data_IF_323246103875
#
_entry.id   IF_323246103875
#
_cell.length_a   1.000
_cell.length_b   1.000
_cell.length_c   1.000
_cell.angle_alpha   90.00
_cell.angle_beta   90.00
_cell.angle_gamma   90.00
#
_symmetry.space_group_name_H-M   'P 1'
#
loop_
_entity.id
_entity.type
_entity.pdbx_description
1 polymer ?
#
# COMPACT_ATOMS: atom_id res chain seq x y z
N UNK A 1 5.98 -15.70 -44.64
CA UNK A 1 5.64 -16.69 -42.76
C UNK A 1 7.25 -17.29 -42.38
N UNK A 2 7.85 -16.43 -41.14
CA UNK A 2 8.91 -16.98 -40.48
C UNK A 2 8.55 -16.39 -39.21
N UNK A 3 8.09 -17.75 -38.72
CA UNK A 3 8.12 -17.44 -37.55
C UNK A 3 9.33 -18.02 -36.62
N UNK A 4 9.85 -17.13 -36.20
CA UNK A 4 11.15 -17.31 -35.17
C UNK A 4 11.06 -17.90 -34.50
N UNK A 5 11.64 -19.38 -33.83
CA UNK A 5 11.58 -19.80 -32.94
C UNK A 5 12.78 -19.14 -31.54
N UNK A 6 11.26 -18.96 -30.30
CA UNK A 6 12.48 -18.93 -29.48
C UNK A 6 13.46 -19.61 -28.72
N UNK A 7 14.64 -19.86 -28.59
CA UNK A 7 15.51 -20.69 -28.54
C UNK A 7 14.97 -21.54 -27.29
N UNK A 8 14.98 -22.96 -27.48
CA UNK A 8 14.65 -23.78 -26.49
C UNK A 8 15.71 -24.18 -26.08
N UNK A 9 16.41 -24.18 -24.99
CA UNK A 9 17.34 -24.92 -24.20
C UNK A 9 16.58 -25.96 -23.56
N UNK A 10 16.57 -27.03 -23.36
CA UNK A 10 16.03 -27.97 -23.08
C UNK A 10 15.86 -28.61 -21.76
N UNK A 11 14.78 -29.27 -21.18
CA UNK A 11 14.63 -29.11 -19.64
C UNK A 11 15.39 -30.01 -18.83
N UNK A 12 16.32 -29.65 -17.53
CA UNK A 12 16.85 -30.99 -16.47
C UNK A 12 15.69 -30.63 -15.71
N UNK A 13 14.81 -31.95 -15.96
CA UNK A 13 13.85 -32.10 -14.34
C UNK A 13 14.35 -32.48 -12.98
N UNK A 14 13.89 -31.57 -12.74
CA UNK A 14 13.80 -31.81 -10.76
C UNK A 14 13.11 -31.06 -10.71
N UNK A 15 12.01 -31.85 -9.72
CA UNK A 15 10.91 -31.18 -8.81
C UNK A 15 11.87 -30.73 -7.70
N UNK A 16 11.79 -30.06 -7.28
CA UNK A 16 11.91 -29.15 -5.53
C UNK A 16 11.10 -28.41 -5.38
N UNK A 17 10.16 -28.64 -4.17
CA UNK A 17 9.67 -27.25 -3.14
C UNK A 17 10.83 -26.83 -2.40
N UNK A 18 11.03 -25.58 -2.74
CA UNK A 18 12.16 -24.82 -1.87
C UNK A 18 11.65 -23.86 -0.70
N UNK A 19 11.41 -24.24 0.25
CA UNK A 19 11.50 -23.58 1.28
C UNK A 19 12.79 -22.73 0.89
N UNK A 20 12.79 -21.24 1.41
CA UNK A 20 13.67 -20.70 1.47
C UNK A 20 14.95 -20.47 2.28
N UNK A 21 16.34 -21.29 2.06
CA UNK A 21 17.69 -21.14 2.69
C UNK A 21 18.50 -20.55 1.98
N UNK A 22 19.12 -19.35 3.14
CA UNK A 22 20.26 -18.63 2.51
C UNK A 22 21.57 -19.24 2.74
N UNK A 23 22.58 -18.54 1.55
CA UNK A 23 23.95 -18.40 2.29
C UNK A 23 24.54 -17.52 0.76
N UNK A 24 25.82 -17.13 0.43
CA UNK A 24 26.88 -16.09 2.09
C UNK A 24 28.04 -16.20 1.06
N UNK A 25 28.40 -14.66 1.28
CA UNK A 25 29.35 -14.13 1.26
C UNK A 25 29.46 -12.59 0.75
N UNK A 26 30.58 -12.11 2.02
CA UNK A 26 31.58 -11.85 2.92
C UNK A 26 31.60 -11.71 4.17
N UNK A 27 31.90 -11.83 5.11
CA UNK A 27 32.76 -11.55 6.31
C UNK A 27 32.54 -10.14 7.21
N UNK A 28 31.51 -9.80 7.75
CA UNK A 28 31.92 -9.05 8.94
C UNK A 28 31.49 -9.89 10.17
N UNK A 29 32.23 -10.62 10.99
CA UNK A 29 31.68 -11.24 12.30
C UNK A 29 30.91 -10.41 13.33
N UNK A 30 29.87 -10.25 13.03
CA UNK A 30 28.69 -9.56 14.05
C UNK A 30 28.25 -10.86 14.82
N UNK A 31 28.60 -10.81 15.95
CA UNK A 31 28.13 -11.62 17.01
C UNK A 31 26.65 -11.70 16.61
N UNK A 32 25.54 -12.94 16.47
CA UNK A 32 24.23 -12.49 17.15
C UNK A 32 24.08 -12.69 17.82
N UNK A 33 24.09 -11.77 18.24
CA UNK A 33 22.89 -11.19 19.59
C UNK A 33 21.59 -11.52 18.83
N UNK A 34 20.78 -12.09 19.32
CA UNK A 34 19.82 -12.51 19.60
C UNK A 34 18.67 -11.00 20.01
N UNK A 35 18.23 -10.26 19.22
CA UNK A 35 16.84 -9.32 19.32
C UNK A 35 16.04 -9.88 20.29
N UNK A 36 15.89 -10.36 20.83
CA UNK A 36 15.29 -10.96 21.98
C UNK A 36 15.47 -10.60 23.91
N UNK A 37 15.54 -8.96 23.48
CA UNK A 37 15.34 -8.61 24.98
C UNK A 37 13.88 -8.84 25.53
N UNK A 38 13.41 -10.55 25.27
CA UNK A 38 12.20 -9.94 26.03
C UNK A 38 12.23 -10.17 27.78
N UNK A 39 12.21 -8.16 27.39
CA UNK A 39 11.42 -7.85 28.69
C UNK A 39 10.36 -8.75 29.58
N UNK A 40 10.45 -9.44 30.58
CA UNK A 40 8.80 -10.62 30.85
C UNK A 40 7.63 -9.27 31.53
N UNK A 41 8.64 -8.30 31.73
CA UNK A 41 7.61 -7.61 32.26
C UNK A 41 6.74 -6.34 30.97
N UNK A 42 7.64 -6.55 29.76
CA UNK A 42 6.99 -5.63 28.76
C UNK A 42 5.49 -6.34 28.35
N UNK A 43 4.48 -5.00 28.49
CA UNK A 43 3.20 -5.87 28.01
C UNK A 43 2.74 -5.08 26.44
N UNK A 44 1.80 -5.62 25.84
CA UNK A 44 1.47 -5.20 24.63
C UNK A 44 0.05 -4.04 24.86
N UNK A 45 0.42 -3.00 23.76
CA UNK A 45 -0.41 -1.38 24.67
C UNK A 45 -1.65 -1.53 23.16
N UNK A 46 -1.03 -1.00 22.05
CA UNK A 46 -1.45 -1.00 20.85
C UNK A 46 -0.94 -1.69 19.98
N UNK A 47 -2.12 -1.95 18.92
CA UNK A 47 -1.64 -2.46 17.68
C UNK A 47 -2.37 -1.56 16.60
N UNK A 48 -1.52 -1.22 15.60
CA UNK A 48 -2.40 -0.98 14.07
C UNK A 48 -1.75 -1.32 12.96
N UNK A 49 -2.73 -2.03 12.51
CA UNK A 49 -2.06 -2.54 11.25
C UNK A 49 -2.25 -1.91 9.84
N UNK A 50 -2.03 -1.35 8.58
CA UNK A 50 -2.08 -0.97 7.66
C UNK A 50 -1.75 -1.85 6.41
N UNK A 51 -2.89 -2.23 5.74
CA UNK A 51 -2.33 -3.40 4.99
C UNK A 51 -2.80 -2.57 3.43
N UNK A 52 -2.08 -3.03 2.13
CA UNK A 52 -2.77 -3.24 0.27
C UNK A 52 -3.99 -4.27 0.72
N UNK A 53 -5.02 -3.24 -0.39
CA UNK A 53 -6.10 -4.36 -0.59
C UNK A 53 -5.62 -5.95 -1.39
N UNK A 54 -6.43 -6.96 -1.41
CA UNK A 54 -5.85 -8.26 -1.83
C UNK A 54 -5.85 -8.29 -3.08
N UNK A 55 -5.87 -9.35 -4.27
CA UNK A 55 -6.08 -10.15 -5.26
C UNK A 55 -7.39 -9.27 -6.20
N UNK A 56 -7.06 -8.26 -7.07
CA UNK A 56 -8.33 -7.96 -7.67
C UNK A 56 -8.24 -8.05 -9.12
N UNK A 57 -9.35 -8.29 -9.91
CA UNK A 57 -9.08 -7.73 -11.41
C UNK A 57 -8.49 -6.83 -11.98
N UNK A 58 -8.09 -6.68 -13.23
CA UNK A 58 -7.32 -5.39 -14.09
C UNK A 58 -7.80 -4.09 -13.57
N UNK A 59 -6.98 -3.00 -13.54
CA UNK A 59 -7.47 -1.93 -13.83
C UNK A 59 -7.02 -1.14 -15.27
N UNK A 60 -5.74 -1.68 -16.07
CA UNK A 60 -5.45 -1.14 -17.17
C UNK A 60 -6.63 -1.83 -18.32
N UNK A 61 -6.75 -1.49 -19.29
CA UNK A 61 -7.52 -2.30 -20.83
C UNK A 61 -6.61 -2.87 -21.34
N UNK A 62 -5.42 -2.94 -20.83
CA UNK A 62 -4.10 -2.99 -22.16
C UNK A 62 -3.69 -4.51 -21.94
N UNK A 63 -2.95 -5.52 -22.21
CA UNK A 63 -2.05 -6.21 -22.03
C UNK A 63 -2.44 -7.79 -21.68
N UNK A 64 -3.82 -7.72 -21.86
CA UNK A 64 -4.38 -8.99 -21.77
C UNK A 64 -5.98 -9.42 -22.30
N UNK A 65 -5.65 -8.97 -23.65
CA UNK A 65 -6.64 -9.04 -24.65
C UNK A 65 -7.07 -10.68 -24.37
N UNK A 66 -8.37 -11.33 -25.15
CA UNK A 66 -8.68 -12.25 -25.39
C UNK A 66 -8.64 -13.56 -23.54
N UNK A 67 -8.68 -12.78 -22.60
CA UNK A 67 -8.49 -13.32 -21.37
C UNK A 67 -10.10 -12.77 -20.44
N UNK A 68 -10.77 -14.14 -20.18
CA UNK A 68 -12.10 -13.67 -19.45
C UNK A 68 -11.75 -13.74 -18.02
N UNK A 69 -12.68 -12.93 -17.00
CA UNK A 69 -12.24 -12.45 -16.00
C UNK A 69 -13.45 -13.16 -15.10
N UNK A 70 -14.01 -14.45 -14.60
CA UNK A 70 -14.66 -15.46 -13.73
C UNK A 70 -14.21 -15.58 -12.52
N UNK A 71 -13.31 -14.47 -12.09
CA UNK A 71 -12.80 -15.03 -10.95
C UNK A 71 -13.17 -14.13 -9.75
N UNK A 72 -14.05 -13.48 -9.85
CA UNK A 72 -15.11 -12.74 -8.66
C UNK A 72 -16.29 -13.43 -8.16
N UNK A 73 -17.11 -12.56 -7.47
CA UNK A 73 -17.88 -13.42 -6.87
C UNK A 73 -17.53 -13.27 -5.40
N UNK A 74 -18.16 -14.32 -4.11
CA UNK A 74 -17.69 -14.48 -2.89
C UNK A 74 -17.24 -15.69 -2.98
N UNK A 75 -16.35 -15.78 -1.93
CA UNK A 75 -15.23 -16.46 -1.54
C UNK A 75 -15.73 -17.38 -0.05
N UNK A 76 -16.60 -16.62 0.89
CA UNK A 76 -16.85 -16.76 1.97
C UNK A 76 -18.01 -16.17 2.85
N UNK A 77 -18.78 -16.38 3.68
CA UNK A 77 -19.75 -15.22 4.12
C UNK A 77 -18.85 -14.44 5.15
N UNK A 78 -18.56 -13.32 4.56
CA UNK A 78 -18.43 -12.22 5.99
C UNK A 78 -18.59 -11.80 6.90
N UNK A 79 -18.01 -11.02 8.27
CA UNK A 79 -18.31 -10.65 9.15
C UNK A 79 -19.43 -9.72 8.55
N UNK A 80 -20.74 -8.74 9.18
CA UNK A 80 -21.15 -7.58 9.25
C UNK A 80 -20.43 -6.15 9.50
N UNK A 81 -20.22 -4.97 8.59
CA UNK A 81 -19.14 -4.07 8.68
C UNK A 81 -20.26 -3.15 9.12
N UNK A 82 -20.40 -2.17 9.61
CA UNK A 82 -20.74 -0.77 9.57
C UNK A 82 -20.16 0.39 8.99
N UNK A 83 -20.32 0.98 8.20
CA UNK A 83 -19.42 1.90 6.93
C UNK A 83 -19.82 3.36 7.52
N UNK A 84 -19.38 4.40 8.07
CA UNK A 84 -19.46 5.59 8.63
C UNK A 84 -18.24 6.32 7.63
N UNK A 85 -19.00 7.72 7.75
CA UNK A 85 -17.98 8.52 7.25
C UNK A 85 -17.54 9.34 8.68
N UNK A 86 -16.01 9.90 8.58
CA UNK A 86 -15.04 10.02 9.51
C UNK A 86 -16.17 10.82 10.67
N UNK A 87 -16.97 11.91 9.93
CA UNK A 87 -17.86 12.39 11.29
C UNK A 87 -18.96 11.86 11.73
N UNK A 88 -19.07 10.71 11.39
CA UNK A 88 -20.42 9.50 11.83
C UNK A 88 -21.40 9.20 11.24
N UNK A 89 -21.79 10.29 9.96
CA UNK A 89 -22.93 10.60 9.01
C UNK A 89 -22.39 8.97 7.83
N UNK A 90 -23.33 9.00 7.09
CA UNK A 90 -23.48 7.79 6.29
C UNK A 90 -21.87 7.77 5.32
N UNK A 91 -21.54 6.73 4.62
CA UNK A 91 -20.42 6.12 3.80
C UNK A 91 -20.75 7.10 2.81
N UNK A 92 -19.99 7.86 2.32
CA UNK A 92 -19.72 9.24 1.32
C UNK A 92 -19.71 8.47 -0.27
N UNK A 93 -20.00 9.03 -1.07
CA UNK A 93 -19.76 8.60 -2.48
C UNK A 93 -18.80 8.42 -2.84
N UNK A 94 -17.98 7.65 -3.15
CA UNK A 94 -16.45 7.60 -4.81
C UNK A 94 -16.88 7.47 -6.02
N UNK A 95 -16.43 8.65 -6.37
CA UNK A 95 -17.12 8.89 -8.15
C UNK A 95 -15.98 8.03 -8.57
N UNK A 96 -14.81 7.79 -8.20
CA UNK A 96 -13.96 6.84 -8.52
C UNK A 96 -13.87 5.58 -9.01
N UNK A 97 -14.65 4.82 -7.45
CA UNK A 97 -15.28 3.72 -7.38
C UNK A 97 -15.82 3.70 -8.25
N UNK A 98 -17.12 4.30 -8.15
CA UNK A 98 -18.65 3.98 -9.04
C UNK A 98 -17.36 4.18 -10.48
N UNK A 99 -17.17 4.75 -11.09
CA UNK A 99 -16.42 4.91 -12.70
C UNK A 99 -15.77 3.56 -12.95
N UNK A 100 -15.15 2.79 -12.10
CA UNK A 100 -14.37 1.81 -12.38
C UNK A 100 -15.42 0.74 -12.14
N UNK A 101 -16.54 0.48 -11.52
CA UNK A 101 -17.06 -0.29 -11.59
C UNK A 101 -18.27 -0.18 -12.29
N UNK A 102 -18.44 0.77 -13.26
CA UNK A 102 -19.12 0.83 -14.42
C UNK A 102 -18.45 -0.55 -15.31
N UNK A 103 -17.26 -0.28 -15.37
CA UNK A 103 -16.85 -0.81 -16.03
C UNK A 103 -16.88 -2.50 -16.03
N UNK A 104 -17.35 -3.96 -16.95
CA UNK A 104 -17.62 -4.67 -16.65
C UNK A 104 -16.59 -5.50 -17.79
N UNK A 105 -15.83 -6.49 -17.53
CA UNK A 105 -14.78 -7.18 -18.08
C UNK A 105 -15.39 -8.22 -18.98
N UNK A 106 -14.93 -9.06 -19.79
CA UNK A 106 -15.23 -10.25 -20.03
C UNK A 106 -15.07 -11.35 -19.09
N UNK A 107 -16.10 -12.48 -19.16
CA UNK A 107 -15.97 -13.05 -17.77
C UNK A 107 -17.04 -12.73 -16.71
N UNK A 108 -17.16 -11.45 -16.85
CA UNK A 108 -18.44 -11.03 -15.46
C UNK A 108 -17.53 -9.90 -14.39
N UNK A 109 -16.50 -9.59 -13.76
CA UNK A 109 -16.00 -9.41 -13.18
C UNK A 109 -16.13 -7.70 -13.09
N UNK A 110 -16.15 -6.88 -12.48
CA UNK A 110 -15.72 -5.55 -13.10
C UNK A 110 -14.16 -4.70 -12.68
N UNK A 111 -14.38 -3.78 -13.27
CA UNK A 111 -12.92 -3.18 -13.34
C UNK A 111 -12.41 -3.01 -11.99
N UNK A 112 -11.08 -3.65 -11.13
CA UNK A 112 -10.16 -3.34 -10.22
C UNK A 112 -11.34 -3.88 -8.78
N UNK A 113 -11.89 -5.12 -9.45
CA UNK A 113 -13.23 -5.82 -8.29
C UNK A 113 -12.69 -6.71 -7.66
N UNK A 114 -12.35 -7.16 -6.34
CA UNK A 114 -11.30 -8.14 -5.65
C UNK A 114 -11.99 -9.53 -5.64
N UNK A 115 -10.81 -10.17 -6.03
CA UNK A 115 -11.42 -11.65 -6.81
C UNK A 115 -11.40 -12.58 -5.21
N UNK A 116 -12.27 -14.00 -5.47
CA UNK A 116 -12.54 -15.07 -4.49
C UNK A 116 -10.97 -14.71 -3.68
N UNK A 117 -9.89 -14.83 -4.43
CA UNK A 117 -8.31 -15.34 -4.18
C UNK A 117 -7.86 -14.12 -3.27
N UNK A 118 -8.69 -12.73 -3.52
CA UNK A 118 -7.93 -11.41 -3.13
C UNK A 118 -9.17 -11.50 -1.60
N UNK A 119 -10.03 -12.39 -1.64
CA UNK A 119 -10.90 -12.43 -0.08
C UNK A 119 -10.50 -13.50 0.66
N UNK A 120 -9.74 -14.95 0.26
CA UNK A 120 -9.16 -15.23 0.97
C UNK A 120 -7.59 -14.80 1.52
N UNK A 121 -6.99 -13.93 0.89
CA UNK A 121 -5.86 -13.77 1.69
C UNK A 121 -5.79 -12.75 1.99
N UNK A 122 -6.94 -11.94 2.03
CA UNK A 122 -7.34 -10.43 3.53
C UNK A 122 -7.93 -11.62 4.63
N UNK A 123 -8.41 -12.95 4.54
CA UNK A 123 -9.31 -13.75 5.48
C UNK A 123 -7.68 -14.30 6.47
N UNK A 124 -6.72 -15.01 5.98
CA UNK A 124 -5.58 -15.61 5.92
C UNK A 124 -4.60 -14.65 6.80
N UNK A 125 -4.86 -13.23 6.26
CA UNK A 125 -4.06 -12.22 7.33
C UNK A 125 -4.91 -11.76 8.15
N UNK A 126 -6.10 -11.87 8.81
CA UNK A 126 -7.03 -11.81 9.38
C UNK A 126 -6.46 -13.11 10.30
N UNK A 127 -6.62 -14.37 10.13
CA UNK A 127 -6.30 -15.21 10.58
C UNK A 127 -4.95 -14.98 11.39
N UNK A 128 -4.24 -14.70 10.80
CA UNK A 128 -2.53 -14.63 11.69
C UNK A 128 -2.25 -13.75 12.40
N UNK A 129 -3.52 -12.51 12.47
CA UNK A 129 -3.21 -11.68 13.12
C UNK A 129 -3.92 -12.38 14.91
N UNK A 130 -5.00 -13.10 14.32
CA UNK A 130 -5.80 -13.92 15.44
C UNK A 130 -4.88 -14.99 16.14
N UNK A 131 -4.18 -15.43 15.24
CA UNK A 131 -3.37 -15.91 16.08
C UNK A 131 -2.20 -15.91 17.49
N UNK A 132 -2.00 -14.77 16.18
CA UNK A 132 -0.65 -13.67 16.97
C UNK A 132 -1.40 -12.84 18.32
N UNK A 133 -2.29 -12.19 18.42
CA UNK A 133 -2.75 -11.05 19.29
C UNK A 133 -4.09 -11.70 19.93
N UNK A 134 -4.82 -12.69 19.61
CA UNK A 134 -5.84 -13.57 20.23
C UNK A 134 -5.17 -14.80 21.35
N UNK A 135 -4.71 -15.31 20.22
CA UNK A 135 -3.86 -16.88 21.21
C UNK A 135 -2.83 -16.76 21.50
N UNK A 136 -1.46 -16.24 20.61
CA UNK A 136 -0.19 -16.50 21.62
C UNK A 136 0.35 -14.83 22.57
N UNK A 137 -0.35 -13.81 22.25
CA UNK A 137 -0.36 -12.95 23.06
C UNK A 137 -1.39 -12.31 24.05
N UNK A 138 -3.32 -13.23 24.04
CA UNK A 138 -3.53 -12.73 24.07
C UNK A 138 -4.09 -11.24 24.98
N UNK A 139 -3.59 -10.48 23.52
CA UNK A 139 -3.59 -8.76 23.66
C UNK A 139 -5.20 -8.77 23.36
N UNK A 140 -5.79 -8.82 22.49
CA UNK A 140 -7.04 -9.21 21.94
C UNK A 140 -8.30 -9.96 22.06
N UNK A 141 -9.43 -9.99 23.38
CA UNK A 141 -10.51 -11.00 23.31
C UNK A 141 -10.85 -11.95 22.33
N UNK A 142 -11.43 -12.70 22.80
CA UNK A 142 -11.39 -14.05 21.81
C UNK A 142 -12.77 -14.14 20.95
N UNK A 143 -13.73 -13.27 21.92
CA UNK A 143 -15.06 -12.87 20.54
C UNK A 143 -14.93 -11.36 20.48
N UNK A 144 -15.53 -10.84 19.05
CA UNK A 144 -15.56 -9.73 18.95
C UNK A 144 -16.49 -8.48 20.49
N UNK A 145 -16.23 -7.92 20.92
CA UNK A 145 -16.58 -6.54 22.14
C UNK A 145 -16.38 -5.20 21.09
N UNK A 146 -17.12 -4.07 21.75
CA UNK A 146 -16.92 -2.78 21.14
C UNK A 146 -15.69 -2.44 22.07
N UNK A 147 -14.50 -1.71 21.27
CA UNK A 147 -13.21 -1.16 21.57
C UNK A 147 -12.03 -2.05 21.46
N UNK A 148 -12.53 -3.35 20.92
CA UNK A 148 -11.51 -4.06 20.94
C UNK A 148 -10.92 -4.01 19.22
N UNK A 149 -11.36 -3.85 18.33
CA UNK A 149 -10.51 -3.03 17.03
C UNK A 149 -11.62 -1.77 16.36
N UNK A 150 -11.18 -1.14 15.78
CA UNK A 150 -11.92 -0.18 15.15
C UNK A 150 -10.77 -0.06 13.68
N UNK A 151 -11.59 -0.16 12.22
CA UNK A 151 -11.37 0.00 11.00
C UNK A 151 -11.69 1.15 10.67
N UNK A 152 -10.45 1.24 9.39
CA UNK A 152 -10.47 2.57 8.84
C UNK A 152 -10.22 2.03 7.58
N UNK A 153 -10.73 2.78 6.23
CA UNK A 153 -10.58 2.31 4.73
C UNK A 153 -10.91 3.33 3.89
N UNK A 154 -10.10 3.55 2.28
CA UNK A 154 -9.89 4.07 1.51
C UNK A 154 -11.56 3.77 0.90
N UNK A 155 -12.72 4.55 0.59
CA UNK A 155 -13.81 4.43 -0.22
C UNK A 155 -13.96 3.66 -1.55
N UNK A 156 -12.84 2.76 -1.60
CA UNK A 156 -12.61 2.16 -3.11
C UNK A 156 -13.99 0.20 -2.79
N UNK A 157 -14.00 -0.28 -3.39
CA UNK A 157 -14.95 -1.42 -2.83
C UNK A 157 -13.96 -2.65 -2.81
N UNK A 158 -13.14 -2.60 -2.99
CA UNK A 158 -11.63 -3.70 -3.00
C UNK A 158 -11.23 -3.55 -1.39
N UNK A 159 -10.99 -2.01 -1.43
CA UNK A 159 -10.51 -1.97 0.21
C UNK A 159 -11.48 -2.29 1.03
N UNK A 160 -12.02 -1.90 1.21
CA UNK A 160 -13.51 -2.44 1.99
C UNK A 160 -13.48 -3.59 2.02
N UNK A 161 -13.88 -4.66 1.31
CA UNK A 161 -14.03 -6.05 1.13
C UNK A 161 -12.42 -6.57 1.59
N UNK A 162 -11.17 -6.33 1.37
CA UNK A 162 -10.04 -6.95 2.28
C UNK A 162 -10.36 -6.24 3.63
N UNK A 163 -10.68 -5.52 3.79
CA UNK A 163 -10.21 -5.09 5.83
C UNK A 163 -11.87 -6.19 5.90
N UNK A 164 -12.92 -6.32 5.47
CA UNK A 164 -14.17 -7.38 5.74
C UNK A 164 -13.74 -8.51 5.82
N UNK A 165 -12.53 -8.97 4.86
CA UNK A 165 -12.23 -10.19 5.28
C UNK A 165 -10.94 -10.27 6.11
N UNK A 166 -10.24 -9.52 6.22
CA UNK A 166 -9.25 -9.29 7.23
C UNK A 166 -10.12 -9.21 8.86
N UNK A 167 -11.20 -8.96 8.66
CA UNK A 167 -12.07 -8.62 10.13
C UNK A 167 -12.97 -10.58 9.97
N UNK A 168 -12.99 -10.40 8.80
CA UNK A 168 -13.46 -12.01 8.87
C UNK A 168 -12.60 -13.38 9.55
N UNK A 169 -11.51 -13.13 8.79
CA UNK A 169 -10.43 -13.75 10.13
C UNK A 169 -10.37 -13.96 11.32
N UNK A 170 -10.27 -12.32 11.98
CA UNK A 170 -10.04 -12.51 13.09
C UNK A 170 -10.86 -12.30 14.13
N UNK A 171 -12.21 -12.49 13.42
CA UNK A 171 -13.21 -12.52 14.24
C UNK A 171 -14.84 -13.51 13.60
N UNK A 172 -14.12 -14.75 13.70
CA UNK A 172 -15.13 -15.03 12.10
C UNK A 172 -16.68 -15.14 12.81
N UNK A 173 -16.92 -15.23 14.06
CA UNK A 173 -18.30 -15.57 15.00
C UNK A 173 -18.21 -14.26 15.28
N UNK A 174 -18.35 -13.19 14.65
CA UNK A 174 -19.00 -11.62 14.78
C UNK A 174 -20.15 -11.44 15.11
N UNK A 175 -21.12 -11.42 16.19
CA UNK A 175 -22.28 -10.90 15.87
C UNK A 175 -23.13 -10.32 15.31
N UNK A 176 -22.18 -9.04 15.79
CA UNK A 176 -22.50 -7.64 15.84
C UNK A 176 -21.82 -6.96 15.01
N UNK A 177 -22.00 -5.85 14.16
CA UNK A 177 -21.72 -5.27 13.16
C UNK A 177 -20.07 -4.87 13.55
N UNK A 178 -19.27 -4.66 12.52
CA UNK A 178 -18.08 -4.05 13.45
C UNK A 178 -17.72 -2.94 12.40
N UNK A 179 -17.74 -1.70 13.25
CA UNK A 179 -17.64 -0.38 13.03
C UNK A 179 -16.43 -0.18 12.31
N UNK A 180 -16.44 0.41 10.69
CA UNK A 180 -15.85 1.21 9.76
C UNK A 180 -15.77 1.97 9.55
N UNK A 181 -14.55 3.33 9.31
CA UNK A 181 -14.93 4.31 9.14
C UNK A 181 -14.50 4.80 7.35
N UNK A 182 -14.49 5.89 6.84
CA UNK A 182 -14.42 5.93 5.55
C UNK A 182 -14.23 7.65 5.50
N UNK A 183 -13.39 7.93 4.69
CA UNK A 183 -13.59 9.32 3.73
C UNK A 183 -13.77 10.10 2.50
N UNK A 184 -14.60 10.89 2.52
CA UNK A 184 -14.45 11.53 1.00
C UNK A 184 -13.65 11.07 0.06
N UNK A 185 -13.59 11.70 -1.50
CA UNK A 185 -12.22 11.67 -1.80
C UNK A 185 -11.25 12.81 -1.90
N UNK A 186 -12.36 14.21 -1.39
CA UNK A 186 -11.75 14.93 -0.76
C UNK A 186 -10.86 14.89 0.69
N UNK A 187 -11.22 14.23 1.10
CA UNK A 187 -10.48 14.09 2.42
C UNK A 187 -9.93 13.10 3.36
N UNK A 188 -9.49 12.16 1.92
CA UNK A 188 -8.65 11.24 2.03
C UNK A 188 -6.99 11.49 2.16
N UNK A 189 -6.39 10.57 3.40
CA UNK A 189 -5.15 11.10 4.01
C UNK A 189 -4.04 9.38 3.61
N UNK A 190 -4.81 8.08 3.01
CA UNK A 190 -4.22 7.19 3.24
C UNK A 190 -3.44 6.84 1.73
N UNK A 191 -3.51 8.03 0.70
CA UNK A 191 -2.61 7.97 -0.58
C UNK A 191 -2.21 9.46 -0.66
N UNK A 192 -1.48 9.96 -2.30
CA UNK A 192 -0.96 11.16 -2.23
C UNK A 192 -2.38 11.65 -2.87
N UNK A 193 -2.94 12.57 -2.26
CA UNK A 193 -4.36 13.12 -2.50
C UNK A 193 -3.96 13.99 -3.54
N UNK A 194 -4.06 14.51 -4.26
CA UNK A 194 -4.18 15.70 -5.49
C UNK A 194 -5.12 16.77 -5.36
N UNK A 195 -6.18 16.31 -4.80
CA UNK A 195 -7.68 16.99 -5.16
C UNK A 195 -7.91 17.42 -4.29
N UNK A 196 -6.88 17.12 -2.83
CA UNK A 196 -7.40 17.77 -2.07
C UNK A 196 -6.20 19.48 -1.53
N UNK A 197 -4.95 19.03 -2.25
CA UNK A 197 -3.51 19.47 -2.27
C UNK A 197 -3.36 20.47 -3.74
N UNK A 198 -3.46 21.44 -4.27
CA UNK A 198 -2.54 21.79 -5.12
C UNK A 198 -1.65 22.33 -4.97
N UNK A 199 -0.65 22.57 -4.13
CA UNK A 199 0.62 22.60 -4.26
C UNK A 199 1.52 20.99 -4.21
N UNK A 200 0.51 20.22 -3.84
CA UNK A 200 0.88 18.28 -3.91
C UNK A 200 0.66 18.20 -5.31
N UNK A 201 -0.32 18.69 -6.50
CA UNK A 201 -0.50 18.55 -7.96
C UNK A 201 0.99 18.74 -8.68
N UNK A 202 1.14 20.02 -7.83
CA UNK A 202 2.44 20.66 -8.17
C UNK A 202 3.63 19.64 -8.37
N UNK A 203 3.98 19.19 -7.22
CA UNK A 203 5.35 18.48 -6.82
C UNK A 203 5.32 17.46 -7.67
N UNK A 204 4.29 16.58 -7.96
CA UNK A 204 3.74 15.44 -8.15
C UNK A 204 4.25 15.71 -9.80
N UNK A 205 3.69 16.68 -10.22
CA UNK A 205 3.67 17.07 -11.62
C UNK A 205 5.60 16.93 -12.40
N UNK A 206 6.30 17.81 -10.89
CA UNK A 206 7.38 17.70 -11.20
C UNK A 206 7.88 16.50 -11.32
N UNK A 207 8.11 15.84 -10.33
CA UNK A 207 8.19 14.56 -10.20
C UNK A 207 8.22 13.44 -11.53
N UNK A 208 7.01 13.48 -11.90
CA UNK A 208 6.32 12.66 -12.85
C UNK A 208 7.09 13.63 -14.57
N UNK A 209 7.72 14.40 -14.76
CA UNK A 209 8.43 15.24 -15.70
C UNK A 209 9.65 14.56 -15.86
N UNK A 210 10.57 14.59 -14.61
CA UNK A 210 11.58 14.62 -14.06
C UNK A 210 11.70 12.95 -14.37
N UNK A 211 10.85 12.29 -13.89
CA UNK A 211 11.04 10.50 -13.92
C UNK A 211 10.89 10.66 -15.53
N UNK A 212 9.84 11.26 -16.28
CA UNK A 212 10.16 10.71 -18.03
C UNK A 212 11.18 11.54 -18.42
N UNK A 213 11.58 12.42 -18.39
CA UNK A 213 13.02 12.98 -18.47
C UNK A 213 14.50 11.80 -18.19
N UNK A 214 14.39 11.27 -17.25
CA UNK A 214 15.45 10.46 -16.75
C UNK A 214 15.47 9.12 -17.58
N UNK A 215 13.86 8.80 -17.77
CA UNK A 215 13.88 7.58 -18.86
C UNK A 215 14.29 7.48 -20.30
N UNK A 216 14.37 8.50 -20.82
CA UNK A 216 14.97 9.47 -21.82
C UNK A 216 16.62 8.40 -22.07
N UNK A 217 17.28 8.80 -20.92
CA UNK A 217 18.80 8.53 -20.58
C UNK A 217 19.56 6.93 -19.72
N UNK A 218 18.08 6.07 -19.91
CA UNK A 218 17.98 4.49 -19.20
C UNK A 218 18.00 3.84 -20.09
N UNK A 219 19.50 3.51 -20.29
CA UNK A 219 19.52 2.47 -21.08
C UNK A 219 19.01 0.87 -20.84
N UNK A 220 19.19 0.51 -20.04
CA UNK A 220 18.31 -0.38 -19.06
C UNK A 220 17.11 -0.22 -19.42
N UNK A 221 16.47 0.37 -19.06
CA UNK A 221 15.08 1.18 -19.26
C UNK A 221 14.75 0.47 -20.63
N UNK A 222 15.13 1.11 -21.74
CA UNK A 222 15.17 1.16 -23.33
C UNK A 222 15.25 -0.56 -23.25
N UNK A 223 16.34 -1.30 -23.11
CA UNK A 223 16.19 -2.21 -23.81
C UNK A 223 15.31 -3.27 -23.34
N UNK A 224 14.96 -3.26 -21.94
CA UNK A 224 13.63 -3.52 -21.45
C UNK A 224 12.46 -3.34 -21.91
N UNK A 225 12.27 -2.10 -22.60
CA UNK A 225 11.19 -1.57 -23.63
C UNK A 225 11.30 -2.32 -24.84
N UNK A 226 12.09 -2.60 -25.53
CA UNK A 226 12.35 -3.45 -26.77
C UNK A 226 11.97 -4.60 -26.55
N UNK A 227 13.05 -5.75 -25.42
CA UNK A 227 12.72 -7.11 -24.97
C UNK A 227 10.93 -6.98 -24.58
N UNK A 228 10.63 -6.36 -24.04
CA UNK A 228 8.98 -6.46 -23.87
C UNK A 228 7.76 -6.50 -25.40
N UNK A 229 8.54 -5.50 -25.70
CA UNK A 229 7.95 -4.90 -27.11
C UNK A 229 8.14 -6.41 -28.00
N UNK A 230 8.85 -6.72 -28.28
CA UNK A 230 9.09 -8.10 -28.86
C UNK A 230 8.42 -8.87 -28.69
N UNK A 231 7.95 -9.50 -27.05
CA UNK A 231 7.27 -10.37 -26.76
C UNK A 231 6.14 -9.93 -26.62
N UNK A 232 5.46 -8.90 -26.22
CA UNK A 232 3.87 -8.37 -26.76
C UNK A 232 3.75 -8.52 -28.40
N UNK A 233 4.53 -8.34 -29.04
CA UNK A 233 4.25 -8.32 -30.50
C UNK A 233 3.90 -6.89 -30.72
N UNK A 234 4.00 -6.34 -29.80
CA UNK A 234 3.76 -4.58 -30.45
C UNK A 234 4.79 -3.98 -31.51
N UNK A 235 4.12 -3.77 -32.31
CA UNK A 235 4.68 -2.72 -33.40
C UNK A 235 4.31 -1.25 -33.32
N UNK A 236 4.08 -0.49 -32.12
CA UNK A 236 3.22 0.85 -32.61
C UNK A 236 4.76 1.29 -31.90
N UNK A 237 4.17 2.38 -31.97
CA UNK A 237 5.82 3.58 -31.45
C UNK A 237 5.48 4.11 -30.31
N UNK A 238 4.69 3.47 -29.75
CA UNK A 238 4.13 4.26 -28.10
C UNK A 238 4.92 3.07 -27.58
N UNK A 239 5.24 4.22 -26.32
CA UNK A 239 6.24 3.44 -25.15
C UNK A 239 5.68 2.85 -24.35
N UNK A 240 5.96 1.53 -23.91
CA UNK A 240 5.12 0.61 -22.83
C UNK A 240 5.13 1.02 -21.19
N UNK A 241 3.93 1.64 -21.10
CA UNK A 241 3.60 1.52 -19.85
C UNK A 241 3.68 0.44 -18.80
N UNK A 242 5.00 0.91 -18.16
CA UNK A 242 5.71 -0.37 -17.22
C UNK A 242 4.42 0.05 -15.99
N UNK A 243 3.62 0.82 -15.56
CA UNK A 243 3.12 0.62 -14.40
C UNK A 243 1.96 -0.40 -14.77
N UNK A 244 0.97 -0.08 -16.65
CA UNK A 244 -0.11 -0.73 -16.32
C UNK A 244 0.51 -2.14 -16.61
N UNK A 245 1.35 -2.26 -17.52
CA UNK A 245 2.34 -3.64 -17.77
C UNK A 245 2.10 -4.33 -16.72
N UNK A 246 3.09 -4.08 -15.71
CA UNK A 246 2.55 -5.11 -14.22
C UNK A 246 1.45 -5.10 -13.47
N UNK A 247 0.50 -4.00 -13.81
CA UNK A 247 -0.51 -4.43 -13.23
C UNK A 247 -1.00 -5.34 -14.21
N UNK A 248 -0.55 -5.54 -15.27
CA UNK A 248 -1.66 -6.93 -16.04
C UNK A 248 -0.92 -7.91 -15.80
N UNK A 249 0.21 -8.18 -15.71
CA UNK A 249 0.86 -9.31 -15.50
C UNK A 249 1.27 -10.14 -14.23
N UNK A 250 1.12 -9.12 -13.03
CA UNK A 250 0.98 -9.04 -11.85
C UNK A 250 -1.02 -9.90 -11.43
N UNK A 251 -1.44 -8.81 -12.11
CA UNK A 251 -3.29 -9.83 -11.66
C UNK A 251 -3.28 -10.84 -13.05
N UNK A 252 -2.67 -11.14 -13.81
CA UNK A 252 -2.57 -12.62 -15.13
C UNK A 252 -2.32 -13.81 -14.25
N UNK A 253 -0.34 -13.41 -13.73
CA UNK A 253 -0.10 -14.52 -13.25
C UNK A 253 -0.36 -14.64 -12.05
N UNK A 254 -1.53 -13.88 -10.91
CA UNK A 254 -1.83 -13.75 -9.43
C UNK A 254 -3.28 -15.16 -9.76
N UNK A 255 -3.67 -15.01 -10.55
CA UNK A 255 -5.06 -16.11 -11.21
C UNK A 255 -4.94 -17.02 -12.14
N UNK A 256 -3.00 -17.59 -12.33
CA UNK A 256 -3.34 -18.77 -13.04
C UNK A 256 -3.88 -18.27 -14.49
N UNK A 257 -3.77 -17.44 -15.10
CA UNK A 257 -4.23 -16.86 -16.46
C UNK A 257 -3.01 -16.75 -17.06
N UNK A 258 -2.86 -17.40 -18.70
CA UNK A 258 -2.45 -17.52 -19.44
C UNK A 258 -1.49 -15.95 -20.20
N UNK A 259 -0.22 -15.80 -19.65
CA UNK A 259 0.72 -15.01 -19.64
C UNK A 259 0.86 -14.87 -21.22
N UNK A 260 1.21 -13.80 -21.94
CA UNK A 260 2.15 -13.87 -23.19
C UNK A 260 2.85 -14.75 -23.77
N UNK A 261 2.97 -15.49 -24.79
CA UNK A 261 4.07 -16.73 -25.21
C UNK A 261 5.59 -15.63 -24.83
N UNK A 262 6.68 -16.31 -24.24
CA UNK A 262 7.91 -16.12 -24.47
C UNK A 262 7.92 -14.86 -23.03
N UNK A 263 6.66 -14.59 -22.25
CA UNK A 263 6.91 -14.10 -20.71
C UNK A 263 7.77 -15.06 -20.15
N UNK A 264 8.75 -14.84 -19.84
CA UNK A 264 9.52 -15.73 -18.69
C UNK A 264 9.29 -15.01 -17.46
N UNK A 265 9.39 -15.47 -16.28
CA UNK A 265 10.21 -15.21 -15.15
C UNK A 265 10.95 -14.52 -14.90
N UNK A 266 12.29 -13.98 -15.55
CA UNK A 266 12.82 -13.57 -15.04
C UNK A 266 12.55 -11.65 -15.88
N UNK A 267 11.52 -12.08 -16.74
CA UNK A 267 11.27 -10.81 -17.50
C UNK A 267 10.01 -10.53 -16.86
N UNK A 268 8.89 -11.27 -16.16
CA UNK A 268 8.40 -10.43 -15.54
C UNK A 268 9.37 -9.75 -13.85
N UNK A 269 9.97 -9.97 -13.40
CA UNK A 269 11.21 -9.39 -12.72
C UNK A 269 11.32 -8.62 -13.13
N UNK A 270 12.49 -8.37 -14.16
CA UNK A 270 12.58 -7.32 -14.61
C UNK A 270 11.34 -6.15 -14.94
N UNK A 271 10.39 -6.68 -15.33
CA UNK A 271 9.52 -5.57 -15.44
C UNK A 271 8.99 -4.92 -14.05
N UNK A 272 8.56 -6.29 -12.93
CA UNK A 272 8.55 -5.85 -11.62
C UNK A 272 9.59 -4.53 -11.13
N UNK A 273 10.72 -4.43 -11.24
CA UNK A 273 11.68 -3.42 -10.83
C UNK A 273 11.73 -2.72 -11.54
N UNK A 274 11.46 -2.27 -12.57
CA UNK A 274 11.35 -1.17 -13.39
C UNK A 274 10.19 -0.29 -13.64
N UNK A 275 8.98 -0.84 -13.04
CA UNK A 275 7.12 -0.66 -12.33
C UNK A 275 7.74 -0.15 -11.22
N UNK A 276 8.63 -0.66 -9.81
CA UNK A 276 8.81 -0.58 -8.73
C UNK A 276 9.27 0.59 -8.46
N UNK A 277 11.11 0.95 -9.36
CA UNK A 277 11.81 1.74 -9.20
C UNK A 277 10.82 3.63 -10.05
N UNK A 278 9.63 3.51 -11.17
CA UNK A 278 8.84 4.44 -11.26
C UNK A 278 8.08 4.47 -10.40
N UNK A 279 7.40 3.88 -9.51
CA UNK A 279 6.34 3.93 -8.42
C UNK A 279 6.64 4.40 -7.61
N UNK A 280 7.76 4.26 -7.08
CA UNK A 280 8.74 4.54 -6.01
C UNK A 280 9.15 6.37 -5.88
N UNK A 281 9.85 6.64 -7.48
CA UNK A 281 10.00 7.80 -7.33
C UNK A 281 9.19 8.54 -7.58
N UNK A 282 7.67 8.20 -7.56
CA UNK A 282 6.55 9.53 -8.12
C UNK A 282 5.81 9.58 -6.15
N UNK A 283 5.95 8.20 -5.15
CA UNK A 283 5.26 7.92 -3.80
C UNK A 283 6.32 7.94 -2.94
N UNK A 284 7.31 7.46 -3.21
CA UNK A 284 8.18 8.01 -1.79
C UNK A 284 9.75 7.35 -2.04
N UNK A 285 9.96 8.66 -3.18
CA UNK A 285 11.32 9.19 -3.41
C UNK A 285 12.46 9.25 -2.69
N UNK A 286 13.61 8.93 -2.98
CA UNK A 286 14.59 8.27 -2.47
C UNK A 286 15.21 9.72 -1.72
N UNK A 287 15.95 9.38 -0.55
CA UNK A 287 16.25 10.43 0.23
C UNK A 287 17.69 11.55 -0.40
N UNK A 288 18.14 10.88 -1.52
CA UNK A 288 18.74 11.55 -2.66
C UNK A 288 18.02 12.60 -3.48
N UNK A 289 17.02 12.55 -3.69
CA UNK A 289 15.95 13.84 -4.13
C UNK A 289 15.35 14.62 -3.22
N UNK A 290 15.93 16.11 -3.89
CA UNK A 290 15.59 17.02 -2.84
C UNK A 290 13.95 17.72 -2.90
N UNK A 291 13.05 17.01 -3.32
CA UNK A 291 11.76 17.34 -3.20
C UNK A 291 11.09 16.27 -2.60
N UNK A 292 11.75 14.98 -1.70
CA UNK A 292 10.90 14.20 -0.93
C UNK A 292 10.28 14.72 0.40
N UNK A 293 11.48 15.84 0.92
CA UNK A 293 10.39 16.06 2.50
C UNK A 293 9.04 16.32 2.16
N UNK A 294 9.11 17.65 0.98
CA UNK A 294 8.14 18.40 0.12
C UNK A 294 6.75 17.39 -0.12
N UNK A 295 6.97 16.54 -0.72
CA UNK A 295 6.42 15.31 -1.48
C UNK A 295 5.68 14.79 -0.04
N UNK A 296 6.39 13.76 0.48
CA UNK A 296 5.76 12.65 1.69
C UNK A 296 5.35 13.68 2.73
N UNK A 297 5.35 14.76 2.65
CA UNK A 297 4.79 15.95 3.67
C UNK A 297 3.48 16.01 3.71
N UNK A 298 3.72 16.49 2.19
CA UNK A 298 2.14 16.97 1.67
C UNK A 298 1.34 15.55 1.03
N UNK A 299 1.41 14.30 0.96
CA UNK A 299 0.79 13.24 0.17
C UNK A 299 0.41 12.34 1.92
N UNK A 300 1.43 12.34 2.57
CA UNK A 300 0.89 11.26 3.41
C UNK A 300 1.48 11.61 5.35
N UNK A 301 1.89 12.72 5.43
CA UNK A 301 2.16 13.54 6.57
C UNK A 301 0.87 13.69 7.56
N UNK A 302 0.01 13.44 6.82
CA UNK A 302 -1.54 13.47 8.01
C UNK A 302 -1.95 12.11 7.89
N UNK A 303 -1.47 10.88 7.46
CA UNK A 303 -1.68 9.66 7.46
C UNK A 303 -0.36 9.11 9.29
N UNK A 304 0.78 9.65 8.59
CA UNK A 304 1.72 9.47 9.97
C UNK A 304 1.27 10.38 11.00
N UNK A 305 0.59 11.11 10.69
CA UNK A 305 0.15 12.09 11.94
C UNK A 305 -0.70 10.98 13.27
N UNK A 306 -1.87 10.95 11.97
CA UNK A 306 -2.91 9.95 12.60
C UNK A 306 -2.54 8.78 13.04
N UNK A 307 -1.46 7.73 12.62
CA UNK A 307 -0.55 6.67 13.52
C UNK A 307 0.21 7.14 14.48
N UNK A 308 0.73 8.35 14.86
CA UNK A 308 1.76 8.80 16.15
C UNK A 308 0.67 8.91 17.04
N UNK A 309 -0.74 9.95 16.72
CA UNK A 309 -1.51 10.39 16.95
C UNK A 309 -2.04 9.01 18.49
N UNK A 310 -2.86 7.93 17.85
CA UNK A 310 -2.92 6.92 18.15
C UNK A 310 -2.18 6.02 18.92
N UNK A 311 -1.00 6.10 18.92
CA UNK A 311 0.35 5.86 19.79
C UNK A 311 -0.10 6.74 21.82
N UNK A 312 0.22 8.01 20.85
CA UNK A 312 0.13 9.38 21.87
C UNK A 312 -1.14 9.28 23.16
N UNK A 313 -2.32 8.97 22.13
CA UNK A 313 -3.79 8.79 23.09
C UNK A 313 -3.39 7.43 23.80
N UNK A 314 -2.75 6.37 23.52
CA UNK A 314 -2.23 5.08 24.45
C UNK A 314 -1.83 5.64 25.23
N UNK A 315 -0.54 6.05 25.01
CA UNK A 315 0.30 6.42 26.32
C UNK A 315 -0.20 7.08 27.45
N UNK A 316 -1.51 8.18 26.80
CA UNK A 316 -2.19 8.86 27.94
C UNK A 316 -3.26 8.66 28.57
N UNK A 317 -3.52 7.18 28.33
CA UNK A 317 -5.09 6.59 28.42
C UNK A 317 -6.10 6.50 27.94
N UNK A 318 -5.70 7.04 26.91
CA UNK A 318 -6.54 7.75 26.25
C UNK A 318 -7.37 6.79 24.90
N UNK A 319 -6.63 5.88 24.29
CA UNK A 319 -7.29 4.92 23.61
C UNK A 319 -8.57 4.06 23.70
N UNK A 320 -9.74 4.34 22.66
CA UNK A 320 -10.87 3.88 22.79
C UNK A 320 -10.37 2.47 22.23
N UNK A 321 -9.49 2.18 21.69
CA UNK A 321 -9.21 0.90 20.79
C UNK A 321 -8.11 0.20 21.10
N UNK A 322 -8.13 -0.99 21.45
CA UNK A 322 -6.61 -1.99 21.44
C UNK A 322 -6.05 -2.03 19.83
N UNK A 323 -6.74 -2.18 18.82
CA UNK A 323 -6.32 -2.33 17.56
C UNK A 323 -6.99 -1.41 16.52
N UNK A 324 -6.24 -0.60 15.69
CA UNK A 324 -6.65 0.11 15.05
C UNK A 324 -6.31 -0.58 13.74
N UNK A 325 -7.04 -0.96 12.64
CA UNK A 325 -6.69 -1.22 11.03
C UNK A 325 -6.76 -0.24 9.71
N UNK A 326 -6.14 -0.17 8.97
CA UNK A 326 -6.24 0.55 7.81
C UNK A 326 -6.19 -0.15 6.48
N UNK A 327 -7.09 0.15 5.69
CA UNK A 327 -7.00 -0.88 4.47
C UNK A 327 -7.07 0.52 3.07
N UNK A 328 -5.35 0.46 2.52
CA UNK A 328 -5.54 0.77 1.57
C UNK A 328 -4.64 0.64 0.22
N UNK A 329 -4.00 0.76 -0.19
CA UNK A 329 -3.05 0.61 -1.54
C UNK A 329 -1.77 0.39 -1.01
N UNK A 330 -1.13 -0.16 -2.23
CA UNK A 330 0.23 0.35 -2.67
C UNK A 330 1.11 0.91 -2.63
N UNK A 331 0.12 2.13 -2.82
CA UNK A 331 0.97 3.99 -2.71
C UNK A 331 0.86 4.40 -1.08
N UNK A 332 -0.08 3.60 -0.07
CA UNK A 332 -0.28 3.64 0.76
C UNK A 332 1.06 3.11 1.56
N UNK A 333 1.22 1.79 1.22
CA UNK A 333 2.30 0.88 2.04
C UNK A 333 3.93 1.80 1.71
N UNK A 334 4.15 1.68 0.35
CA UNK A 334 5.13 2.07 -0.25
C UNK A 334 5.84 3.11 0.33
N UNK A 335 5.10 4.56 0.62
CA UNK A 335 5.86 5.24 1.23
C UNK A 335 6.01 5.36 3.11
N UNK A 336 5.34 4.39 3.56
CA UNK A 336 5.67 3.79 4.77
C UNK A 336 6.67 3.68 5.09
N UNK A 337 7.10 2.16 4.04
CA UNK A 337 8.04 1.42 4.32
C UNK A 337 9.32 2.36 3.65
N UNK A 338 9.25 3.62 3.15
CA UNK A 338 10.64 3.87 2.34
C UNK A 338 10.36 5.34 3.82
N UNK A 339 9.82 5.84 5.00
CA UNK A 339 9.74 6.59 6.02
C UNK A 339 10.50 5.75 7.05
N UNK A 340 10.08 4.47 6.92
CA UNK A 340 10.79 3.57 8.06
C UNK A 340 12.53 3.40 7.86
N UNK A 341 12.83 3.59 6.58
CA UNK A 341 13.99 3.16 6.01
C UNK A 341 13.98 1.97 5.60
N UNK A 342 13.17 1.37 5.21
CA UNK A 342 12.95 -0.11 4.54
C UNK A 342 13.59 0.24 2.98
N UNK A 343 14.31 -0.82 2.63
CA UNK A 343 14.83 -1.29 0.94
C UNK A 343 13.27 -1.77 0.13
N UNK A 344 13.26 -0.46 -0.58
CA UNK A 344 11.85 -0.75 -1.36
C UNK A 344 12.54 -1.55 -3.15
N UNK A 345 12.76 -2.54 -3.43
CA UNK A 345 13.07 -3.02 -4.32
C UNK A 345 12.18 -3.86 -5.21
N UNK A 346 11.00 -4.04 -4.71
CA UNK A 346 10.10 -4.54 -5.41
C UNK A 346 8.85 -3.95 -5.13
N UNK A 347 7.70 -4.46 -6.12
CA UNK A 347 6.39 -3.91 -5.58
C UNK A 347 6.16 -4.43 -4.57
N UNK A 348 5.26 -3.94 -3.38
CA UNK A 348 4.47 -4.83 -2.10
C UNK A 348 3.33 -5.58 -2.50
N UNK A 349 3.54 -6.92 -2.52
CA UNK A 349 2.39 -7.73 -3.16
C UNK A 349 1.25 -7.19 -2.52
N UNK A 350 0.10 -8.26 -2.69
CA UNK A 350 -1.05 -7.96 -2.44
C UNK A 350 -1.38 -8.49 -0.76
N UNK A 351 -2.12 -8.00 -0.26
CA UNK A 351 -2.02 -8.05 1.24
C UNK A 351 -0.78 -7.90 1.60
N UNK A 352 0.33 -6.97 1.67
CA UNK A 352 1.29 -6.82 2.13
C UNK A 352 1.06 -5.18 2.96
N UNK A 353 1.85 -5.93 4.42
CA UNK A 353 1.13 -4.99 5.49
C UNK A 353 1.99 -4.62 6.22
N UNK A 354 2.07 -3.29 7.17
CA UNK A 354 2.76 -2.62 8.17
C UNK A 354 2.19 -2.71 9.03
N UNK A 355 2.52 -3.57 10.08
CA UNK A 355 2.08 -3.31 11.59
C UNK A 355 3.09 -2.80 12.51
N UNK A 356 2.32 -1.58 13.41
CA UNK A 356 3.03 -1.16 14.40
C UNK A 356 2.75 -1.33 15.46
N UNK A 357 3.46 -2.22 16.51
CA UNK A 357 3.00 -2.05 17.85
C UNK A 357 3.61 -1.67 19.18
N UNK A 358 3.03 -0.97 20.08
CA UNK A 358 3.36 0.08 21.10
C UNK A 358 3.69 -1.39 22.15
N UNK A 359 4.73 -1.35 22.98
CA UNK A 359 5.02 -1.98 24.61
C UNK A 359 5.25 -1.10 25.17
N UNK A 360 4.70 -1.49 26.44
CA UNK A 360 5.27 -0.37 27.52
C UNK A 360 6.12 -1.92 28.69
N UNK A 361 6.73 -0.96 29.15
CA UNK A 361 7.73 -1.73 30.32
C UNK A 361 8.24 -1.43 31.41
N UNK A 362 8.52 -1.75 32.34
CA UNK A 362 9.01 -1.45 33.81
C UNK A 362 10.30 -1.44 33.84
N UNK A 363 11.02 -0.31 33.57
CA UNK A 363 12.90 -0.58 33.37
C UNK A 363 12.99 0.83 34.69
N UNK A 364 14.15 -0.19 35.76
CA UNK A 364 14.62 0.78 37.35
C UNK A 364 13.46 1.28 37.35
N UNK A 365 12.13 0.89 38.10
CA UNK A 365 11.31 1.46 38.29
C UNK A 365 10.27 2.77 37.29
N UNK A 366 10.92 3.06 36.15
CA UNK A 366 9.97 4.16 35.27
C UNK A 366 9.76 3.09 34.16
N UNK A 367 8.39 3.83 33.70
CA UNK A 367 7.46 3.51 32.94
C UNK A 367 8.36 3.76 31.42
N UNK A 368 8.42 2.66 30.45
CA UNK A 368 9.30 2.80 29.36
C UNK A 368 8.65 2.86 27.96
N UNK A 369 8.28 2.95 27.09
CA UNK A 369 7.16 3.11 25.65
C UNK A 369 7.58 2.92 24.82
N UNK A 370 7.50 1.42 23.93
CA UNK A 370 8.77 1.66 22.86
C UNK A 370 8.09 0.66 21.72
N UNK A 371 8.00 1.18 20.30
CA UNK A 371 7.39 0.64 19.35
C UNK A 371 8.25 -0.55 18.59
N UNK A 372 7.39 -1.45 17.93
CA UNK A 372 8.12 -2.70 17.21
C UNK A 372 7.07 -2.66 15.97
N UNK A 373 8.05 -2.90 14.93
CA UNK A 373 7.45 -2.55 13.18
C UNK A 373 7.74 -4.17 12.70
N UNK A 374 6.29 -4.20 12.10
CA UNK A 374 6.45 -5.63 11.74
C UNK A 374 6.06 -5.66 10.10
N UNK A 375 6.73 -5.90 9.19
CA UNK A 375 6.25 -6.09 7.46
C UNK A 375 6.08 -7.26 7.49
N UNK A 376 5.05 -7.20 6.93
CA UNK A 376 4.62 -8.73 5.98
C UNK A 376 4.47 -10.15 7.67
N UNK A 377 3.81 -9.54 8.65
CA UNK A 377 4.12 -10.38 9.60
C UNK A 377 5.83 -11.00 10.34
N UNK A 378 6.92 -9.86 9.55
CA UNK A 378 8.43 -10.43 10.34
C UNK A 378 8.42 -9.20 10.52
N UNK A 379 9.24 -9.12 12.08
CA UNK A 379 9.90 -7.72 12.89
C UNK A 379 11.11 -7.38 11.90
N UNK A 380 11.07 -5.69 11.81
CA UNK A 380 11.90 -5.74 10.82
C UNK A 380 12.95 -4.44 11.85
N UNK A 381 14.11 -4.14 11.85
CA UNK A 381 15.22 -3.42 12.13
C UNK A 381 14.98 -2.27 11.66
N UNK A 382 15.08 -1.09 12.56
CA UNK A 382 14.70 0.25 11.98
C UNK A 382 16.27 1.24 12.13
N UNK A 383 16.79 1.90 10.57
CA UNK A 383 18.09 1.87 10.31
C UNK A 383 18.95 2.69 11.48
N UNK A 384 17.89 3.81 11.80
CA UNK A 384 18.40 4.87 12.79
C UNK A 384 18.44 4.35 13.93
N UNK A 385 18.31 3.24 14.52
CA UNK A 385 18.17 3.21 15.94
C UNK A 385 19.86 2.47 16.25
N UNK A 386 20.19 2.51 17.46
CA UNK A 386 21.61 1.89 17.70
C UNK A 386 21.41 0.47 17.82
N UNK A 387 22.46 -0.73 17.57
CA UNK A 387 22.04 -2.15 17.71
C UNK A 387 21.73 -2.04 18.93
N UNK A 388 20.87 -2.75 19.70
CA UNK A 388 20.39 -3.32 20.96
C UNK A 388 19.64 -2.17 21.85
N UNK A 389 19.55 -1.08 21.04
CA UNK A 389 18.28 0.07 21.96
C UNK A 389 16.95 -0.39 21.88
N UNK A 390 16.33 0.10 22.67
CA UNK A 390 14.91 -0.15 22.39
C UNK A 390 14.45 1.42 21.71
N UNK A 391 13.40 1.51 20.43
CA UNK A 391 12.46 2.62 19.63
C UNK A 391 11.51 2.79 21.00
N UNK A 392 12.11 3.96 21.57
CA UNK A 392 11.33 4.58 22.73
C UNK A 392 9.87 5.83 21.09
N UNK A 393 8.81 5.43 21.71
CA UNK A 393 7.61 6.47 21.14
C UNK A 393 8.17 7.77 20.83
N UNK A 394 9.37 8.49 21.45
CA UNK A 394 9.77 9.67 21.56
C UNK A 394 10.78 9.32 20.31
N UNK A 395 11.69 8.42 20.11
CA UNK A 395 13.06 8.06 18.85
C UNK A 395 11.91 7.82 17.56
N UNK A 396 11.26 7.22 17.90
CA UNK A 396 10.38 6.48 16.61
C UNK A 396 9.37 7.77 16.42
N UNK A 397 9.02 8.69 16.84
CA UNK A 397 8.24 10.32 16.32
C UNK A 397 9.38 10.69 15.72
N UNK A 398 10.40 11.16 16.24
CA UNK A 398 11.21 12.39 15.98
C UNK A 398 12.56 11.95 14.97
N UNK A 399 12.80 10.50 14.32
CA UNK A 399 13.16 9.91 13.66
C UNK A 399 12.55 9.77 12.69
N UNK A 400 11.63 9.27 12.60
CA UNK A 400 11.06 8.42 11.53
C UNK A 400 9.56 9.57 10.61
N UNK A 401 8.99 10.26 11.44
CA UNK A 401 7.58 10.89 11.11
C UNK A 401 7.86 12.40 11.40
N UNK A 402 8.55 12.69 12.25
CA UNK A 402 8.45 14.58 12.37
C UNK A 402 8.74 15.47 11.49
N UNK A 403 10.07 14.76 10.25
CA UNK A 403 10.28 15.88 9.20
C UNK A 403 8.78 15.60 8.18
N UNK A 404 7.92 14.99 8.30
CA UNK A 404 7.16 14.15 7.45
C UNK A 404 5.64 15.29 7.97
N UNK A 405 5.54 15.63 9.40
CA UNK A 405 4.40 16.02 10.02
C UNK A 405 4.04 17.56 9.17
N UNK A 406 2.54 17.75 8.85
CA UNK A 406 2.17 18.93 8.40
C UNK A 406 1.35 19.55 9.71
N UNK A 407 1.54 20.56 9.89
CA UNK A 407 0.51 21.62 10.86
C UNK A 407 -0.67 21.70 9.68
N UNK A 408 -1.45 22.28 10.59
CA UNK A 408 -2.64 23.03 9.88
C UNK A 408 -2.31 24.05 8.95
N UNK A 409 -1.75 24.72 9.58
CA UNK A 409 -1.57 26.20 9.37
C UNK A 409 -0.53 25.81 8.45
N UNK A 410 0.46 25.55 7.75
CA UNK A 410 1.48 24.91 7.06
C UNK A 410 0.71 24.42 6.05
N UNK A 411 -0.53 23.41 6.24
CA UNK A 411 -1.29 22.86 4.71
C UNK A 411 -2.23 23.56 4.18
N UNK A 412 -3.27 24.30 5.26
CA UNK A 412 -3.77 25.30 4.41
C UNK A 412 -2.99 26.51 3.91
N UNK A 413 -1.95 26.89 4.46
CA UNK A 413 -1.16 27.71 2.78
C UNK A 413 -0.40 27.00 1.85
N UNK A 414 0.02 25.67 1.95
CA UNK A 414 -0.01 24.85 0.65
C UNK A 414 -1.36 24.52 0.12
N UNK A 415 -2.30 24.07 0.70
CA UNK A 415 -3.37 22.85 -0.19
C UNK A 415 -4.79 23.77 -0.04
N UNK A 416 -4.78 26.04 0.28
CA UNK A 416 -5.38 26.36 -0.32
C UNK A 416 -5.85 26.27 -1.62
N UNK A 417 -7.50 25.68 -2.43
CA UNK A 417 -8.06 25.55 -3.15
C UNK A 417 -7.95 26.99 -3.62
N UNK A 418 -7.31 28.09 -4.71
CA UNK A 418 -7.75 29.09 -5.26
C UNK A 418 -9.06 29.11 -6.08
N UNK A 419 -9.84 29.34 -5.56
CA UNK A 419 -10.97 29.65 -6.61
C UNK A 419 -10.99 30.73 -7.27
N UNK A 420 -10.26 30.71 -8.88
CA UNK A 420 -10.18 31.79 -9.18
C UNK A 420 -11.44 32.27 -10.06
N UNK A 421 -12.38 33.57 -9.07
CA UNK A 421 -13.17 33.85 -9.37
C UNK A 421 -13.66 34.78 -11.04
N UNK A 422 -13.86 33.93 -11.66
CA UNK A 422 -14.20 34.49 -13.33
C UNK A 422 -14.14 35.97 -13.08
N UNK A 423 -13.27 35.95 -13.78
CA UNK A 423 -12.93 37.74 -14.48
C UNK A 423 -14.50 38.53 -14.31
N UNK A 424 -14.82 39.77 -14.00
CA UNK A 424 -16.01 40.36 -13.68
C UNK A 424 -16.37 40.34 -15.25
N UNK A 425 -17.65 40.32 -15.39
CA UNK A 425 -17.97 39.86 -16.82
C UNK A 425 -17.70 41.26 -17.78
N UNK A 426 -16.70 40.47 -18.67
CA UNK A 426 -16.47 41.76 -19.77
C UNK A 426 -17.73 42.54 -20.22
N UNK A 427 -17.94 43.51 -19.72
CA UNK A 427 -18.99 44.36 -20.96
C UNK A 427 -18.75 44.29 -22.47
N UNK A 428 -19.99 44.06 -23.44
CA UNK A 428 -19.95 43.71 -24.50
C UNK A 428 -19.09 44.68 -25.78
N UNK A 429 -19.02 43.34 -26.66
CA UNK A 429 -18.55 44.51 -27.69
C UNK A 429 -17.77 43.48 -28.29
N UNK A 430 -18.36 43.20 -29.85
CA UNK A 430 -18.33 42.53 -31.13
C UNK A 430 -17.55 41.71 -31.11
N UNK A 431 -17.89 40.38 -32.37
CA UNK A 431 -17.70 39.77 -33.38
C UNK A 431 -16.26 39.68 -33.56
N UNK A 432 -15.92 37.96 -33.99
CA UNK A 432 -15.52 37.68 -35.34
C UNK A 432 -15.20 36.39 -35.52
N UNK A 433 -15.89 35.64 -35.60
CA UNK A 433 -15.57 34.16 -37.37
C UNK A 433 -14.06 33.44 -36.34
N UNK A 434 -14.26 32.24 -36.65
CA UNK A 434 -13.49 31.35 -37.71
C UNK A 434 -12.11 30.73 -37.09
N UNK A 435 -11.51 29.49 -36.33
CA UNK A 435 -10.84 28.02 -37.07
C UNK A 435 -11.08 26.91 -36.09
#
# INVERSE_FOLDING_TARGET
>A
MWRTPCLTLLPVATAATYVYTHRSASQCHSQRLGTSTTDPSAQLKLVQVVFRHGARSPLTKRYWEGQEWDVCGKAFEPVKLEIRSLDGGDQPVSGHDQAQRKIRLPGGCHKGELTKLGQQQARDVGEWLRQRYVQDLSFLPAQYEDGAVSGRTTNFSRTIATLQGVLTGLYPEAAQPIPVATASDMDEIMFANVLSCERLADVMKRARYELRVSREKDEHAKQLQQKVKDVLGDKSDDSIAFLDLHDAMTVIKSHNKQLPECMTEDLLMDINKEASKRMIALVAPGVELSHREELLKLSMGRMFDSVVQRMRQCADGESKHQMYMYSGHDTTIMPLLATLGQDITTWPPYVSNVIFEMWESQKDGKKQEYVKVLVNGKEVDLPDMLPGHVCTLESFQNTFWKPFIVTEEERQEACTLTFEHEQPAASGGDSLSGF
#
